data_IF_958198227881
#
_entry.id   IF_958198227881
#
_cell.length_a   1.000
_cell.length_b   1.000
_cell.length_c   1.000
_cell.angle_alpha   90.00
_cell.angle_beta   90.00
_cell.angle_gamma   90.00
#
_symmetry.space_group_name_H-M   'P 1'
#
loop_
_entity.id
_entity.type
_entity.pdbx_description
1 polymer ?
#
# COMPACT_ATOMS: atom_id res chain seq x y z
N UNK A 1 -29.80 -19.63 31.56
CA UNK A 1 -29.08 -19.78 30.71
C UNK A 1 -28.63 -18.61 29.80
N UNK A 2 -27.41 -17.85 30.06
CA UNK A 2 -26.91 -17.07 28.96
C UNK A 2 -26.85 -17.54 27.63
N UNK A 3 -27.48 -16.77 26.95
CA UNK A 3 -27.57 -17.11 25.66
C UNK A 3 -25.75 -17.21 25.25
N UNK A 4 -24.79 -17.93 24.74
CA UNK A 4 -23.61 -17.48 24.31
C UNK A 4 -23.72 -16.51 22.88
N UNK A 5 -23.19 -15.17 23.10
CA UNK A 5 -22.51 -14.25 22.44
C UNK A 5 -21.77 -14.31 22.00
N UNK A 6 -21.71 -15.49 20.45
CA UNK A 6 -20.74 -15.66 19.76
C UNK A 6 -20.29 -14.33 19.15
N UNK A 7 -19.61 -13.64 20.12
CA UNK A 7 -18.78 -12.18 19.30
C UNK A 7 -17.95 -12.45 18.47
N UNK A 8 -17.72 -13.44 17.79
CA UNK A 8 -17.26 -13.62 16.61
C UNK A 8 -17.77 -14.43 15.51
N UNK A 9 -18.90 -14.14 15.29
CA UNK A 9 -19.53 -14.23 13.96
C UNK A 9 -18.86 -13.50 12.95
N UNK A 10 -18.69 -13.67 11.54
CA UNK A 10 -18.36 -13.48 10.20
C UNK A 10 -18.51 -11.80 9.88
N UNK A 11 -18.86 -11.05 10.86
CA UNK A 11 -18.77 -9.59 11.12
C UNK A 11 -18.21 -8.61 12.45
N UNK A 12 -17.32 -9.51 12.32
CA UNK A 12 -16.64 -8.59 13.63
C UNK A 12 -15.61 -7.27 12.94
N UNK A 13 -16.26 -6.57 13.31
CA UNK A 13 -15.72 -4.88 12.81
C UNK A 13 -15.15 -4.72 14.23
N UNK A 14 -13.37 -4.54 13.75
CA UNK A 14 -12.80 -4.23 15.18
C UNK A 14 -12.44 -2.91 15.21
N UNK A 15 -13.04 -1.90 16.16
CA UNK A 15 -12.42 -0.57 16.19
C UNK A 15 -11.17 -0.21 15.80
N UNK A 16 -10.94 1.06 15.00
CA UNK A 16 -9.53 1.33 14.43
C UNK A 16 -8.64 1.09 15.74
N UNK A 17 -9.03 1.67 17.21
CA UNK A 17 -7.95 1.90 17.99
C UNK A 17 -7.61 0.51 18.54
N UNK A 18 -8.64 -0.86 18.81
CA UNK A 18 -8.38 -1.68 18.74
C UNK A 18 -7.75 -2.61 17.87
N UNK A 19 -8.23 -2.78 16.82
CA UNK A 19 -7.23 -2.95 15.63
C UNK A 19 -5.86 -2.38 15.00
N UNK A 20 -5.57 -1.14 15.89
CA UNK A 20 -4.21 -0.77 15.72
C UNK A 20 -3.16 -1.60 16.63
N UNK A 21 -4.39 -1.51 17.86
CA UNK A 21 -3.13 -2.17 19.42
C UNK A 21 -3.13 -3.85 19.30
N UNK A 22 -3.44 -4.18 18.14
CA UNK A 22 -3.79 -5.88 18.29
C UNK A 22 -2.29 -5.32 17.27
N UNK A 23 -2.97 -5.08 16.33
CA UNK A 23 -1.61 -5.53 14.76
C UNK A 23 -0.22 -4.83 15.52
N UNK A 24 -0.14 -3.72 16.38
CA UNK A 24 1.09 -3.67 17.16
C UNK A 24 1.61 -4.78 18.15
N UNK A 25 0.50 -5.37 18.92
CA UNK A 25 0.85 -6.39 19.34
C UNK A 25 1.68 -7.76 18.89
N UNK A 26 0.72 -8.29 17.71
CA UNK A 26 0.93 -8.62 16.81
C UNK A 26 2.06 -8.92 16.28
N UNK A 27 2.84 -7.64 15.86
CA UNK A 27 4.14 -7.03 15.46
C UNK A 27 5.04 -7.21 16.24
N UNK A 28 4.80 -7.78 17.99
CA UNK A 28 5.96 -7.74 18.06
C UNK A 28 6.09 -9.63 19.01
N UNK A 29 5.00 -9.98 18.29
CA UNK A 29 5.03 -11.43 18.80
C UNK A 29 6.27 -12.45 17.79
N UNK A 30 6.84 -12.65 18.81
CA UNK A 30 8.20 -13.91 18.44
C UNK A 30 7.54 -15.16 16.99
N UNK A 31 5.90 -15.39 17.34
CA UNK A 31 5.36 -16.57 16.86
C UNK A 31 5.20 -15.98 15.55
N UNK A 32 4.78 -14.54 14.87
CA UNK A 32 4.72 -13.45 14.15
C UNK A 32 6.26 -13.64 13.33
N UNK A 33 6.93 -13.05 14.21
CA UNK A 33 8.77 -12.94 13.39
C UNK A 33 9.11 -14.45 12.69
N UNK A 34 9.06 -15.14 13.40
CA UNK A 34 9.62 -16.49 12.90
C UNK A 34 8.71 -17.57 12.30
N UNK A 35 7.06 -16.91 11.94
CA UNK A 35 6.21 -17.69 10.90
C UNK A 35 6.13 -16.82 9.60
N UNK A 36 6.08 -15.55 10.26
CA UNK A 36 5.82 -14.77 8.67
C UNK A 36 7.01 -13.99 8.51
N UNK A 37 7.54 -13.65 8.75
CA UNK A 37 9.27 -13.11 8.72
C UNK A 37 8.95 -12.01 9.11
N UNK A 38 10.35 -11.54 9.56
CA UNK A 38 10.49 -9.79 10.11
C UNK A 38 9.94 -8.82 9.47
N UNK A 39 9.59 -8.73 7.94
CA UNK A 39 9.03 -7.52 7.22
C UNK A 39 7.66 -7.73 7.23
N UNK A 40 6.77 -8.96 7.25
CA UNK A 40 5.59 -8.81 7.56
C UNK A 40 5.50 -8.31 9.22
N UNK A 41 6.11 -8.81 9.94
CA UNK A 41 5.51 -8.17 11.39
C UNK A 41 6.18 -6.67 11.56
N UNK A 42 7.52 -6.59 11.01
CA UNK A 42 7.19 -4.61 10.59
C UNK A 42 6.07 -3.98 9.99
N UNK A 43 5.32 -4.80 8.92
CA UNK A 43 4.20 -4.29 8.33
C UNK A 43 3.12 -4.00 9.24
N UNK A 44 2.99 -5.14 9.71
CA UNK A 44 1.67 -5.30 10.54
C UNK A 44 2.00 -4.06 11.66
N UNK A 45 3.12 -3.81 12.23
CA UNK A 45 3.11 -2.78 13.26
C UNK A 45 3.09 -1.68 12.99
N UNK A 46 3.27 -1.08 11.48
CA UNK A 46 2.93 -0.05 11.03
C UNK A 46 1.27 0.62 11.14
N UNK A 47 0.33 -0.45 11.13
CA UNK A 47 -1.06 -0.79 10.92
C UNK A 47 -1.14 0.50 12.19
N UNK A 48 -0.93 0.33 13.35
CA UNK A 48 -1.47 1.35 14.61
C UNK A 48 -0.61 2.59 14.01
N UNK A 49 0.17 3.06 13.61
CA UNK A 49 0.91 4.42 13.22
C UNK A 49 -0.25 5.20 12.34
N UNK A 50 -0.67 4.30 11.45
CA UNK A 50 -1.45 5.10 10.63
C UNK A 50 -2.94 5.02 10.47
N UNK A 51 -3.27 4.07 11.67
CA UNK A 51 -4.69 4.45 11.95
C UNK A 51 -4.97 5.55 13.18
N UNK A 52 -3.65 5.88 13.97
CA UNK A 52 -3.78 6.68 15.34
C UNK A 52 -3.69 8.14 14.18
N UNK A 53 -3.42 8.36 13.07
CA UNK A 53 -3.73 9.58 12.03
C UNK A 53 -5.23 9.92 12.32
N UNK A 54 -5.95 8.99 12.68
CA UNK A 54 -7.25 9.00 12.70
C UNK A 54 -7.84 10.48 14.07
N UNK A 55 -6.78 10.18 14.90
CA UNK A 55 -7.07 11.26 15.99
C UNK A 55 -6.26 12.92 15.49
N UNK A 56 -6.21 12.88 14.25
CA UNK A 56 -5.49 14.24 14.30
C UNK A 56 -5.83 15.01 13.56
N UNK A 57 -5.83 16.52 12.97
CA UNK A 57 -6.57 17.63 12.30
C UNK A 57 -7.62 17.34 11.93
N UNK A 58 -8.95 17.71 11.21
CA UNK A 58 -9.76 17.06 10.42
C UNK A 58 -9.46 17.97 9.05
N UNK A 59 -8.23 18.26 8.62
CA UNK A 59 -8.04 18.53 7.70
C UNK A 59 -8.15 17.63 6.35
N UNK A 60 -8.05 16.65 6.41
CA UNK A 60 -9.01 15.30 5.56
C UNK A 60 -7.72 14.47 5.63
N UNK A 61 -6.41 14.97 5.85
CA UNK A 61 -4.97 13.82 6.11
C UNK A 61 -5.57 13.02 7.13
N UNK A 62 -6.39 12.94 8.06
CA UNK A 62 -6.62 11.85 9.14
C UNK A 62 -7.47 10.51 7.67
N UNK A 63 -7.49 10.73 6.56
CA UNK A 63 -7.97 9.69 5.95
C UNK A 63 -6.71 8.94 4.99
N UNK A 64 -5.38 9.61 5.12
CA UNK A 64 -4.52 9.06 4.49
C UNK A 64 -4.30 7.94 5.21
N UNK A 65 -4.07 8.55 6.46
CA UNK A 65 -3.97 7.00 7.42
C UNK A 65 -4.56 6.06 7.12
N UNK A 66 -5.48 5.95 7.20
CA UNK A 66 -6.85 4.90 7.54
C UNK A 66 -6.36 4.67 5.75
N UNK A 67 -6.58 4.83 4.43
CA UNK A 67 -6.31 4.34 3.39
C UNK A 67 -5.32 3.75 3.27
N UNK A 68 -3.86 4.50 3.99
CA UNK A 68 -2.55 3.42 3.60
C UNK A 68 -2.78 2.43 4.14
N UNK A 69 -3.31 1.96 5.93
CA UNK A 69 -3.85 0.74 6.77
C UNK A 69 -4.56 -0.29 5.91
N UNK A 70 -5.54 0.39 5.00
CA UNK A 70 -6.57 -0.62 4.51
C UNK A 70 -5.60 -1.43 3.55
N UNK A 71 -4.55 -0.73 2.62
CA UNK A 71 -4.18 -1.13 1.65
C UNK A 71 -2.91 -2.18 2.60
N UNK A 72 -2.00 -1.83 2.70
CA UNK A 72 -1.43 -2.18 3.96
C UNK A 72 -1.82 -3.65 4.28
N UNK A 73 -2.97 -3.43 4.89
CA UNK A 73 -3.73 -4.90 5.62
C UNK A 73 -3.85 -5.82 4.41
N UNK A 74 -4.52 -4.90 3.19
CA UNK A 74 -4.74 -5.90 1.82
C UNK A 74 -3.42 -6.87 1.14
N UNK A 75 -2.19 -6.17 1.67
CA UNK A 75 -1.23 -6.67 1.02
C UNK A 75 -0.07 -8.13 1.73
N UNK A 76 -0.95 -7.50 3.10
CA UNK A 76 -0.28 -8.72 4.15
C UNK A 76 -1.22 -9.72 3.99
N UNK A 77 -2.76 -9.48 3.61
CA UNK A 77 -3.64 -10.63 3.66
C UNK A 77 -2.99 -11.75 2.37
N UNK A 78 -2.46 -11.42 1.38
CA UNK A 78 -2.31 -11.40 0.12
C UNK A 78 -1.15 -12.12 0.76
N UNK A 79 -0.09 -11.99 1.51
CA UNK A 79 1.38 -13.07 1.66
C UNK A 79 0.63 -13.94 2.56
N UNK A 80 -0.09 -13.61 3.53
CA UNK A 80 -0.55 -15.10 3.77
C UNK A 80 -1.67 -16.11 3.29
N UNK A 81 -1.99 -15.49 2.04
CA UNK A 81 -2.94 -16.70 1.04
C UNK A 81 -1.77 -17.11 0.55
N UNK A 82 -0.96 -16.38 -0.04
CA UNK A 82 0.32 -17.32 -0.95
C UNK A 82 0.80 -18.17 -0.34
N UNK A 83 1.54 -17.78 0.95
CA UNK A 83 2.93 -18.24 1.77
C UNK A 83 2.18 -19.29 2.38
N UNK A 84 1.41 -18.85 2.92
CA UNK A 84 0.87 -20.46 4.20
C UNK A 84 -0.35 -21.08 3.88
N UNK A 85 -1.53 -20.41 3.03
CA UNK A 85 -2.99 -20.65 2.51
C UNK A 85 -2.82 -21.52 1.58
N UNK A 86 -1.79 -20.90 0.95
CA UNK A 86 -1.44 -21.74 -0.88
C UNK A 86 -3.27 -21.87 -1.77
N UNK A 87 -3.42 -20.85 -0.97
CA UNK A 87 -4.77 -20.81 -2.00
C UNK A 87 -5.15 -18.67 -1.88
N UNK A 88 -6.44 -18.29 -3.08
CA UNK A 88 -6.38 -17.31 -3.21
C UNK A 88 -6.68 -16.39 -2.22
N UNK A 89 -6.25 -15.05 -1.97
CA UNK A 89 -6.47 -13.87 -0.72
C UNK A 89 -8.10 -13.72 -0.32
N UNK A 90 -8.33 -13.47 0.80
CA UNK A 90 -9.77 -12.92 0.83
C UNK A 90 -10.58 -12.26 -0.71
N UNK A 91 -11.33 -12.74 -1.25
CA UNK A 91 -12.44 -12.15 -1.74
C UNK A 91 -12.83 -10.44 -1.47
N UNK A 92 -12.46 -9.74 -2.49
CA UNK A 92 -12.87 -8.42 -2.13
C UNK A 92 -14.23 -8.06 -2.84
N UNK A 93 -15.07 -7.33 -2.67
CA UNK A 93 -15.98 -6.95 -3.61
C UNK A 93 -15.12 -6.19 -4.62
N UNK A 94 -15.75 -5.88 -5.98
CA UNK A 94 -15.80 -5.82 -7.00
C UNK A 94 -14.90 -4.52 -6.87
N UNK A 95 -15.34 -3.39 -6.83
CA UNK A 95 -15.03 -2.16 -6.67
C UNK A 95 -13.17 -2.18 -5.73
N UNK A 96 -13.49 -2.98 -5.05
CA UNK A 96 -11.88 -2.64 -4.19
C UNK A 96 -11.07 -4.31 -4.27
N UNK A 97 -11.31 -4.26 -5.40
CA UNK A 97 -10.37 -5.31 -5.92
C UNK A 97 -9.49 -4.60 -6.92
N UNK A 98 -9.97 -3.58 -7.68
CA UNK A 98 -9.42 -2.41 -8.51
C UNK A 98 -8.72 -1.47 -7.75
N UNK A 99 -8.43 -1.64 -6.59
CA UNK A 99 -7.90 -0.82 -5.77
C UNK A 99 -6.45 -0.91 -5.14
N UNK A 100 -6.28 -2.07 -5.71
CA UNK A 100 -4.75 -3.03 -5.48
C UNK A 100 -4.40 -3.05 -6.44
N UNK A 101 -3.23 -2.95 -6.92
CA UNK A 101 -2.60 -4.25 -8.16
C UNK A 101 -3.12 -5.65 -7.87
N UNK A 102 -3.24 -6.21 -9.79
CA UNK A 102 -3.70 -7.21 -10.03
C UNK A 102 -2.88 -8.37 -9.15
N UNK A 103 -1.11 -8.36 -9.23
CA UNK A 103 -0.87 -9.44 -8.13
C UNK A 103 -1.08 -9.33 -6.84
N UNK A 104 -1.91 -8.68 -6.49
CA UNK A 104 -1.82 -8.48 -4.89
C UNK A 104 -3.43 -9.16 -4.59
N UNK A 105 -4.45 -9.17 -5.81
CA UNK A 105 -5.44 -10.11 -5.73
C UNK A 105 -5.52 -11.18 -5.91
N UNK A 106 -4.23 -11.72 -7.25
CA UNK A 106 -4.10 -12.83 -7.34
C UNK A 106 -3.54 -13.72 -6.22
N UNK A 107 -2.73 -13.01 -5.47
CA UNK A 107 -1.55 -13.97 -4.55
C UNK A 107 -0.29 -13.07 -4.33
N UNK A 108 0.23 -11.98 -3.67
CA UNK A 108 1.69 -11.66 -3.74
C UNK A 108 2.27 -11.60 -2.48
N UNK A 109 3.89 -11.86 -2.34
CA UNK A 109 4.44 -11.58 -0.99
C UNK A 109 4.82 -10.36 -0.47
N UNK A 110 4.65 -9.97 0.65
CA UNK A 110 4.97 -8.87 1.56
C UNK A 110 5.89 -8.30 1.25
N UNK A 111 6.70 -7.46 0.27
CA UNK A 111 7.89 -7.13 0.50
C UNK A 111 8.42 -6.69 1.99
N UNK A 112 7.98 -5.42 2.01
CA UNK A 112 8.02 -4.52 3.39
C UNK A 112 6.88 -3.51 3.44
N UNK A 113 7.08 -2.09 4.77
CA UNK A 113 6.36 -0.83 4.57
C UNK A 113 7.63 -0.34 4.55
N UNK A 114 7.58 0.71 3.70
CA UNK A 114 8.66 1.76 3.31
C UNK A 114 8.69 3.28 3.24
N UNK A 115 8.99 3.71 4.92
CA UNK A 115 9.30 5.08 4.85
C UNK A 115 9.97 6.10 3.80
N UNK A 116 10.07 6.76 2.69
CA UNK A 116 11.01 7.38 2.14
C UNK A 116 11.57 8.60 2.84
N UNK A 117 13.25 8.40 2.68
CA UNK A 117 13.52 9.63 3.01
C UNK A 117 13.54 10.96 2.61
N UNK A 118 13.73 12.18 2.68
CA UNK A 118 12.87 13.15 1.97
C UNK A 118 13.41 13.29 0.44
N UNK A 119 12.86 12.83 -0.47
CA UNK A 119 12.77 12.99 -1.77
C UNK A 119 11.84 13.88 -2.09
N UNK A 120 12.49 14.79 -3.43
CA UNK A 120 11.24 15.88 -3.35
C UNK A 120 10.46 15.87 -4.69
N UNK A 121 10.70 14.70 -5.38
CA UNK A 121 9.57 14.37 -6.58
C UNK A 121 9.74 12.52 -7.01
N UNK A 122 8.51 12.33 -7.91
CA UNK A 122 8.59 10.74 -8.21
C UNK A 122 10.34 10.72 -8.64
N UNK A 123 10.41 11.19 -9.59
CA UNK A 123 11.60 10.57 -10.67
C UNK A 123 12.71 10.64 -8.94
N UNK A 124 12.99 11.03 -8.62
CA UNK A 124 14.18 11.30 -7.07
C UNK A 124 13.71 9.87 -6.65
N UNK A 125 12.46 9.47 -6.05
CA UNK A 125 12.06 8.46 -5.66
C UNK A 125 12.03 7.28 -6.20
N UNK A 126 12.05 7.38 -7.53
CA UNK A 126 12.28 5.47 -8.80
C UNK A 126 13.76 5.51 -8.34
N UNK A 127 14.66 6.50 -8.58
CA UNK A 127 15.76 6.25 -9.11
C UNK A 127 16.60 6.26 -7.36
N UNK A 128 16.08 6.60 -6.26
CA UNK A 128 16.26 6.42 -4.88
C UNK A 128 16.13 4.14 -5.12
N UNK A 129 14.69 4.43 -5.64
CA UNK A 129 14.69 2.67 -5.00
C UNK A 129 15.47 1.62 -5.57
N UNK A 130 15.40 2.23 -7.15
CA UNK A 130 16.57 1.22 -7.89
C UNK A 130 17.91 1.21 -7.48
N UNK A 131 18.44 2.03 -6.98
CA UNK A 131 20.01 2.27 -6.94
C UNK A 131 20.55 2.54 -5.83
N UNK A 132 19.51 2.75 -4.66
CA UNK A 132 19.94 2.54 -2.89
C UNK A 132 19.12 1.69 -2.60
N UNK A 133 17.60 1.19 -2.75
CA UNK A 133 16.96 0.16 -1.92
C UNK A 133 17.30 -1.01 -2.52
N UNK A 134 17.66 -1.24 -3.53
CA UNK A 134 17.96 -2.41 -4.61
C UNK A 134 16.28 -3.82 -4.20
N UNK A 135 15.72 -3.79 -5.47
CA UNK A 135 14.24 -4.54 -5.34
C UNK A 135 14.98 -6.15 -4.90
N UNK A 136 14.46 -7.01 -3.88
CA UNK A 136 15.01 -7.69 -3.51
C UNK A 136 14.50 -8.80 -4.23
N UNK A 137 14.83 -9.98 -3.96
CA UNK A 137 14.21 -11.41 -4.69
C UNK A 137 14.43 -12.63 -3.62
N UNK A 138 12.77 -12.78 -3.32
CA UNK A 138 12.55 -14.02 -2.56
C UNK A 138 12.40 -15.33 -3.21
N UNK A 139 13.37 -16.52 -2.76
CA UNK A 139 13.68 -17.88 -3.12
C UNK A 139 11.48 -18.19 -3.64
N UNK A 140 11.24 -18.86 -4.55
CA UNK A 140 10.16 -19.20 -4.47
C UNK A 140 8.78 -17.73 -4.85
N UNK A 141 9.33 -16.84 -4.93
CA UNK A 141 8.46 -16.01 -4.91
C UNK A 141 8.21 -14.87 -6.11
N UNK A 142 7.28 -15.03 -6.80
CA UNK A 142 7.80 -14.17 -8.21
C UNK A 142 7.32 -12.61 -7.78
N UNK A 143 6.64 -12.32 -6.85
CA UNK A 143 6.00 -11.20 -6.98
C UNK A 143 6.40 -10.45 -5.41
N UNK A 144 6.71 -9.61 -5.40
CA UNK A 144 6.42 -8.76 -3.78
C UNK A 144 5.97 -7.64 -3.90
N UNK A 145 5.48 -6.93 -3.32
CA UNK A 145 4.55 -5.56 -3.20
C UNK A 145 4.88 -5.30 -2.05
N UNK A 146 5.45 -3.97 -1.80
CA UNK A 146 5.62 -2.88 -1.32
C UNK A 146 4.58 -1.70 -0.98
N UNK A 147 4.33 -1.48 0.60
CA UNK A 147 4.09 -0.24 0.60
C UNK A 147 4.57 0.81 0.68
N UNK A 148 4.64 2.06 0.19
CA UNK A 148 5.91 3.20 0.43
C UNK A 148 5.30 4.72 0.61
N UNK A 149 5.38 4.63 1.55
CA UNK A 149 4.86 6.27 2.25
C UNK A 149 6.00 7.26 2.30
N UNK A 150 5.55 8.49 1.32
CA UNK A 150 6.74 9.36 1.61
C UNK A 150 6.65 9.99 2.67
N UNK A 151 7.58 11.01 3.50
CA UNK A 151 7.30 11.73 4.72
C UNK A 151 7.49 12.93 4.27
N UNK A 152 6.70 13.57 3.23
CA UNK A 152 6.64 14.76 2.71
C UNK A 152 5.06 14.55 2.54
N UNK A 153 4.45 15.22 3.22
CA UNK A 153 2.88 15.45 3.28
C UNK A 153 2.19 15.97 2.05
N UNK A 154 2.74 16.54 1.06
CA UNK A 154 2.27 16.97 -0.24
C UNK A 154 3.29 16.45 -1.51
N UNK A 155 3.79 15.28 -1.67
CA UNK A 155 4.92 14.19 -2.36
C UNK A 155 3.79 14.42 -3.82
N UNK A 156 3.96 15.28 -4.87
CA UNK A 156 3.84 16.22 -5.69
C UNK A 156 2.25 15.53 -6.09
N UNK A 157 1.44 15.85 -5.00
CA UNK A 157 -0.09 15.38 -4.81
C UNK A 157 -0.17 13.97 -4.21
N UNK A 158 0.09 12.94 -4.18
CA UNK A 158 0.49 11.81 -3.97
C UNK A 158 0.48 11.62 -2.35
N UNK A 159 -0.17 10.87 -1.69
CA UNK A 159 -0.02 10.60 -0.31
C UNK A 159 0.86 8.99 0.03
N UNK A 160 0.74 8.17 -0.64
CA UNK A 160 1.56 7.13 -0.80
C UNK A 160 1.52 6.08 -1.98
N UNK A 161 2.39 5.32 -1.88
CA UNK A 161 2.22 4.20 -3.53
C UNK A 161 2.50 2.75 -2.71
N UNK A 162 1.95 2.05 -3.74
CA UNK A 162 2.30 0.78 -3.69
C UNK A 162 3.10 0.03 -4.77
N UNK A 163 4.38 -0.57 -4.98
CA UNK A 163 5.17 -0.80 -5.58
C UNK A 163 5.11 -2.17 -6.05
N UNK A 164 5.31 -3.19 -7.04
CA UNK A 164 5.13 -3.94 -7.07
C UNK A 164 6.80 -4.74 -7.97
N UNK A 165 7.17 -5.90 -7.57
CA UNK A 165 8.35 -6.25 -8.40
C UNK A 165 8.16 -7.18 -8.50
N UNK A 166 8.95 -7.81 -9.69
CA UNK A 166 9.10 -9.00 -10.32
C UNK A 166 10.17 -9.15 -10.50
N UNK A 167 11.18 -10.62 -10.03
CA UNK A 167 11.94 -11.08 -9.60
C UNK A 167 13.16 -9.66 -9.64
N UNK A 168 12.90 -9.28 -8.62
CA UNK A 168 14.19 -8.22 -8.53
C UNK A 168 14.13 -7.47 -9.27
N UNK A 169 13.20 -7.03 -10.12
CA UNK A 169 12.76 -5.65 -10.70
C UNK A 169 11.64 -5.25 -10.35
N UNK A 170 11.45 -3.67 -10.71
CA UNK A 170 10.71 -2.88 -10.48
C UNK A 170 9.74 -2.60 -11.77
N UNK A 171 8.59 -3.40 -11.45
CA UNK A 171 7.43 -3.80 -12.60
C UNK A 171 6.06 -2.36 -12.38
N UNK A 172 5.79 -2.82 -11.44
CA UNK A 172 4.42 -1.42 -11.46
C UNK A 172 4.60 -0.62 -10.46
N UNK A 173 4.18 0.55 -10.72
CA UNK A 173 4.05 1.52 -9.62
C UNK A 173 2.88 2.31 -9.30
N UNK A 174 2.01 1.79 -8.18
CA UNK A 174 0.98 2.30 -8.23
C UNK A 174 0.34 3.92 -7.04
N UNK A 175 0.36 5.18 -7.51
CA UNK A 175 0.19 5.97 -6.78
C UNK A 175 -1.28 6.39 -6.24
N UNK A 176 -1.11 6.54 -4.97
CA UNK A 176 -2.26 6.76 -3.93
C UNK A 176 -2.69 8.40 -3.98
N UNK A 177 -4.01 8.96 -3.98
CA UNK A 177 -4.84 10.00 -3.59
C UNK A 177 -6.06 9.96 -2.39
N UNK A 178 -5.87 10.86 -1.75
CA UNK A 178 -6.78 10.06 -0.30
C UNK A 178 -7.43 11.01 -0.51
N UNK A 179 -8.35 11.25 -0.34
CA UNK A 179 -9.57 12.83 0.06
C UNK A 179 -10.86 12.11 1.13
N UNK A 180 -11.33 13.09 1.70
CA UNK A 180 -12.48 12.69 2.78
C UNK A 180 -13.84 12.68 1.27
N UNK A 181 -14.97 12.14 1.52
CA UNK A 181 -15.64 11.93 1.05
C UNK A 181 -15.31 11.63 -0.86
N UNK A 182 -16.52 11.74 -1.58
CA UNK A 182 -16.15 11.51 -2.82
C UNK A 182 -16.06 12.38 -3.95
N UNK A 183 -14.84 13.60 -3.04
CA UNK A 183 -14.34 14.57 -3.29
C UNK A 183 -13.39 14.55 -4.17
N UNK A 184 -13.06 14.85 -5.67
CA UNK A 184 -12.29 14.71 -6.69
C UNK A 184 -11.27 15.37 -5.99
N UNK A 185 -9.62 15.11 -6.55
CA UNK A 185 -8.65 16.25 -6.65
C UNK A 185 -8.84 17.12 -7.05
N UNK A 186 -8.32 18.06 -6.81
CA UNK A 186 -8.47 19.26 -7.17
C UNK A 186 -7.61 19.53 -8.79
N UNK A 187 -7.73 20.66 -9.81
CA UNK A 187 -7.45 20.60 -10.77
C UNK A 187 -6.10 20.97 -10.35
N UNK A 188 -5.42 21.70 -9.89
CA UNK A 188 -4.04 22.03 -9.19
C UNK A 188 -3.65 20.48 -9.01
N UNK A 189 -4.06 19.87 -7.96
CA UNK A 189 -3.55 18.33 -7.80
C UNK A 189 -3.17 17.53 -9.15
N UNK A 190 -4.25 17.47 -9.67
CA UNK A 190 -3.97 16.53 -10.99
C UNK A 190 -3.19 16.84 -12.09
N UNK A 191 -3.22 18.15 -11.96
CA UNK A 191 -1.98 19.30 -12.94
C UNK A 191 -0.65 18.62 -12.03
N UNK A 192 -0.45 18.60 -11.25
CA UNK A 192 1.17 18.11 -10.70
C UNK A 192 0.97 16.77 -10.81
N UNK A 193 0.62 15.84 -10.48
CA UNK A 193 0.44 14.36 -10.87
C UNK A 193 0.72 14.51 -12.58
N UNK A 194 -0.17 14.76 -12.99
CA UNK A 194 0.33 14.51 -14.77
C UNK A 194 1.56 15.09 -15.33
N UNK A 195 2.18 16.25 -14.78
CA UNK A 195 3.28 17.03 -14.90
C UNK A 195 4.63 15.66 -14.27
N UNK A 196 3.86 14.97 -13.25
CA UNK A 196 5.31 14.20 -12.43
C UNK A 196 5.26 13.20 -13.18
N UNK A 197 4.45 12.27 -13.67
CA UNK A 197 3.59 11.32 -14.51
C UNK A 197 4.90 11.50 -15.90
N UNK A 198 4.36 12.84 -16.57
CA UNK A 198 4.94 12.73 -17.61
C UNK A 198 6.65 13.16 -17.68
N UNK A 199 7.27 13.36 -16.83
CA UNK A 199 8.81 14.18 -16.23
C UNK A 199 9.84 12.40 -16.15
N UNK A 200 8.68 11.32 -15.28
CA UNK A 200 9.11 10.12 -15.19
C UNK A 200 9.10 9.40 -16.45
N UNK A 201 8.22 9.16 -17.21
CA UNK A 201 7.89 8.84 -18.96
C UNK A 201 8.87 9.86 -19.76
N UNK A 202 9.32 10.79 -19.81
CA UNK A 202 10.28 10.93 -20.48
C UNK A 202 11.54 10.80 -20.28
N UNK A 203 11.91 10.24 -18.86
CA UNK A 203 12.70 9.93 -18.64
C UNK A 203 14.18 8.62 -18.82
N UNK A 204 14.91 9.21 -19.81
CA UNK A 204 15.52 7.81 -20.43
C UNK A 204 16.18 6.41 -19.58
N UNK A 205 16.81 7.34 -18.29
CA UNK A 205 17.11 5.98 -17.26
C UNK A 205 16.09 5.44 -16.94
N UNK A 206 15.28 6.28 -16.54
CA UNK A 206 14.05 5.09 -15.91
C UNK A 206 13.07 4.28 -17.13
N UNK A 207 13.24 5.09 -18.14
CA UNK A 207 12.96 4.10 -19.32
C UNK A 207 13.43 2.53 -19.78
N UNK A 208 15.07 2.45 -19.41
CA UNK A 208 16.48 1.96 -19.87
C UNK A 208 15.98 0.93 -18.66
N UNK A 209 15.39 0.92 -17.65
CA UNK A 209 15.10 0.43 -16.55
C UNK A 209 14.20 -0.54 -16.25
N UNK A 210 13.02 -0.66 -17.13
CA UNK A 210 11.74 -1.17 -17.24
C UNK A 210 10.74 -1.34 -16.49
N UNK A 211 10.07 0.05 -16.62
CA UNK A 211 9.31 0.39 -15.78
C UNK A 211 8.26 -0.25 -16.08
N UNK A 212 7.24 -1.14 -16.40
CA UNK A 212 6.51 -1.25 -17.17
C UNK A 212 5.29 -0.01 -17.20
N UNK A 213 5.17 0.53 -16.05
CA UNK A 213 4.26 1.58 -15.80
C UNK A 213 3.92 2.06 -14.67
N UNK A 214 3.92 3.68 -14.28
CA UNK A 214 3.32 4.28 -13.41
C UNK A 214 1.82 4.09 -13.58
N UNK A 215 0.70 3.08 -12.53
CA UNK A 215 -0.48 3.32 -12.70
C UNK A 215 -0.76 3.90 -11.56
N UNK A 216 -1.74 4.92 -11.90
CA UNK A 216 -2.26 6.06 -10.82
C UNK A 216 -3.77 5.91 -10.53
N UNK A 217 -4.23 5.70 -9.40
CA UNK A 217 -5.24 5.83 -8.89
C UNK A 217 -6.13 7.16 -8.01
N UNK A 218 -6.86 7.73 -8.45
CA UNK A 218 -7.18 8.74 -7.56
C UNK A 218 -8.61 8.41 -7.54
N UNK A 219 -9.19 8.40 -6.03
CA UNK A 219 -10.38 8.36 -5.61
C UNK A 219 -10.84 9.49 -5.66
N UNK A 220 -12.05 9.42 -6.74
CA UNK A 220 -13.19 10.09 -7.59
C UNK A 220 -13.98 10.15 -8.36
N UNK A 221 -13.58 9.60 -9.26
CA UNK A 221 -14.37 8.93 -10.64
C UNK A 221 -13.74 7.80 -11.75
N UNK A 222 -14.42 6.98 -11.94
CA UNK A 222 -13.86 6.48 -13.14
C UNK A 222 -13.31 7.21 -14.17
N UNK A 223 -12.06 6.74 -15.16
CA UNK A 223 -11.91 7.32 -16.17
C UNK A 223 -12.71 6.29 -17.38
N UNK A 224 -13.82 6.66 -17.39
CA UNK A 224 -15.10 6.22 -18.79
C UNK A 224 -13.97 6.34 -19.79
N UNK A 225 -13.43 4.91 -20.33
CA UNK A 225 -12.26 4.64 -21.81
C UNK A 225 -13.15 6.18 -22.49
N UNK A 226 -11.84 7.33 -22.45
CA UNK A 226 -11.82 7.77 -24.08
C UNK A 226 -11.07 7.15 -25.25
#
# INVERSE_FOLDING_TARGET
>A
MLADVDVFDSKCVWPPCYLGEACNKASDSKGVKTTLGMEFASGIGEVDALLKQLLGDTSGKQWEGVSAAAVLLRLLDSHIALTYLHGPPLQLPENSERLVPDPVVTGCAFGSFVRVPSKSNLKELLLWWLNERQPETREGQRFLSYLVKPTNTQFEGWDFFVFITMDGRLRDVWGYQCKQDNTKPTTATTSTIKKSLKNVKGDEQLKALGIAGARVWLQGVWPSDG
#
